data_IF_111525907973
#
_entry.id   IF_111525907973
#
_cell.length_a   1.000
_cell.length_b   1.000
_cell.length_c   1.000
_cell.angle_alpha   90.00
_cell.angle_beta   90.00
_cell.angle_gamma   90.00
#
_symmetry.space_group_name_H-M   'P 1'
#
loop_
_entity.id
_entity.type
_entity.pdbx_description
1 polymer ?
#
# COMPACT_ATOMS: atom_id res chain seq x y z
N UNK A 1 -9.30 5.34 13.89
CA UNK A 1 -9.05 3.89 13.74
C UNK A 1 -7.68 3.99 12.54
N UNK A 2 -6.86 3.80 13.04
CA UNK A 2 -5.86 3.67 11.76
C UNK A 2 -4.83 2.40 12.17
N UNK A 3 -4.82 1.81 13.33
CA UNK A 3 -3.95 0.64 13.62
C UNK A 3 -4.49 -0.31 13.11
N UNK A 4 -5.86 -0.83 12.49
CA UNK A 4 -5.97 -1.86 11.55
C UNK A 4 -5.39 -1.55 10.52
N UNK A 5 -4.82 -0.84 9.53
CA UNK A 5 -4.45 -0.95 8.44
C UNK A 5 -3.41 -0.97 8.59
N UNK A 6 -2.61 -0.38 9.82
CA UNK A 6 -0.87 -0.94 9.88
C UNK A 6 -0.51 -2.37 9.93
N UNK A 7 -1.61 -2.76 10.89
CA UNK A 7 -1.30 -4.09 11.15
C UNK A 7 -1.91 -4.93 9.93
N UNK A 8 -2.18 -4.52 9.20
CA UNK A 8 -2.47 -5.15 7.72
C UNK A 8 -1.75 -4.74 6.49
N UNK A 9 -1.25 -3.99 6.53
CA UNK A 9 0.44 -3.94 6.16
C UNK A 9 1.23 -4.46 6.24
N UNK A 10 1.59 -4.62 7.87
CA UNK A 10 2.68 -5.61 8.29
C UNK A 10 2.90 -6.39 8.55
N UNK A 11 1.29 -7.39 8.99
CA UNK A 11 1.11 -8.66 9.12
C UNK A 11 0.82 -9.17 7.86
N UNK A 12 -0.34 -8.66 7.13
CA UNK A 12 -1.08 -9.44 5.92
C UNK A 12 -0.63 -8.97 4.63
N UNK A 13 0.14 -8.09 4.39
CA UNK A 13 0.75 -7.91 3.07
C UNK A 13 2.30 -8.05 3.36
N UNK A 14 3.04 -7.80 4.06
CA UNK A 14 4.43 -8.10 4.82
C UNK A 14 5.50 -6.71 4.75
N UNK A 15 4.84 -5.59 4.81
CA UNK A 15 5.55 -4.41 4.98
C UNK A 15 6.04 -3.86 6.30
N UNK A 16 7.06 -4.85 6.45
CA UNK A 16 7.90 -4.67 8.03
C UNK A 16 9.07 -3.62 8.09
N UNK A 17 9.43 -3.34 7.00
CA UNK A 17 10.63 -2.35 7.24
C UNK A 17 10.87 -1.51 5.91
N UNK A 18 10.82 -0.01 5.99
CA UNK A 18 11.24 0.54 5.12
C UNK A 18 12.79 0.40 4.46
N UNK A 19 12.60 0.52 2.92
CA UNK A 19 14.09 0.31 2.27
C UNK A 19 14.92 0.96 1.97
N UNK A 20 14.20 2.77 2.06
CA UNK A 20 15.32 4.08 2.04
C UNK A 20 15.08 4.26 3.25
N UNK A 21 16.29 5.31 3.60
CA UNK A 21 16.74 6.39 4.61
C UNK A 21 16.15 7.62 4.57
N UNK A 22 15.60 8.36 5.29
CA UNK A 22 15.59 10.18 4.99
C UNK A 22 13.55 9.80 4.89
N UNK A 23 13.45 11.19 5.50
CA UNK A 23 11.79 11.09 6.05
C UNK A 23 11.03 11.38 4.39
N UNK A 24 11.98 11.89 3.23
CA UNK A 24 11.32 12.55 1.97
C UNK A 24 11.26 11.09 1.07
N UNK A 25 11.88 10.29 1.38
CA UNK A 25 12.08 8.76 0.93
C UNK A 25 11.08 7.66 1.10
N UNK A 26 11.27 8.03 2.34
CA UNK A 26 9.94 6.67 3.42
C UNK A 26 8.85 7.33 3.07
N UNK A 27 8.21 8.90 3.34
CA UNK A 27 7.36 9.13 2.71
C UNK A 27 6.96 9.12 0.91
N UNK A 28 7.68 8.55 0.03
CA UNK A 28 6.92 8.33 -1.15
C UNK A 28 7.11 6.56 -1.35
N UNK A 29 7.95 6.20 -0.80
CA UNK A 29 7.49 4.58 -0.24
C UNK A 29 6.22 4.07 0.20
N UNK A 30 6.12 4.96 1.52
CA UNK A 30 4.68 5.04 1.81
C UNK A 30 3.38 4.86 0.86
N UNK A 31 3.53 6.34 -0.14
CA UNK A 31 2.80 6.22 -0.70
C UNK A 31 2.88 5.22 -1.37
N UNK A 32 3.85 4.96 -2.33
CA UNK A 32 3.59 3.54 -3.40
C UNK A 32 3.13 2.58 -2.41
N UNK A 33 3.05 2.09 -1.27
CA UNK A 33 2.63 0.83 -0.74
C UNK A 33 1.42 1.11 -0.26
N UNK A 34 0.32 2.29 -0.38
CA UNK A 34 -1.09 3.00 -0.44
C UNK A 34 -1.58 3.12 -1.72
N UNK A 35 -0.81 3.25 -2.72
CA UNK A 35 -1.53 2.69 -4.31
C UNK A 35 -1.60 1.46 -4.47
N UNK A 36 -0.03 0.35 -4.21
CA UNK A 36 -0.41 -1.35 -4.40
C UNK A 36 -1.79 -1.85 -3.36
N UNK A 37 -1.97 -1.22 -2.62
CA UNK A 37 -2.82 -1.72 -1.28
C UNK A 37 -4.34 -1.21 -2.36
N UNK A 38 -4.43 0.04 -2.62
CA UNK A 38 -5.79 0.60 -3.57
C UNK A 38 -5.76 -0.24 -4.60
N UNK A 39 -5.12 -0.75 -5.57
CA UNK A 39 -5.17 -1.11 -6.69
C UNK A 39 -5.38 -2.85 -6.52
N UNK A 40 -4.81 -3.23 -5.34
CA UNK A 40 -5.29 -4.48 -4.96
C UNK A 40 -7.01 -4.79 -4.28
N UNK A 41 -7.53 -3.70 -3.99
CA UNK A 41 -8.40 -3.01 -3.28
C UNK A 41 -9.56 -2.75 -4.87
N UNK A 42 -9.39 -2.13 -5.85
CA UNK A 42 -9.73 -2.34 -6.96
C UNK A 42 -10.02 -3.45 -7.79
N UNK A 43 -8.67 -4.25 -7.96
CA UNK A 43 -8.85 -5.73 -8.72
C UNK A 43 -10.24 -6.43 -7.41
N UNK A 44 -10.26 -6.52 -6.52
CA UNK A 44 -11.51 -7.52 -5.58
C UNK A 44 -12.67 -6.62 -6.06
N UNK A 45 -12.86 -5.63 -6.34
CA UNK A 45 -14.41 -5.03 -6.33
C UNK A 45 -14.41 -5.17 -7.79
N UNK A 46 -14.13 -5.69 -8.30
CA UNK A 46 -14.03 -6.26 -9.95
C UNK A 46 -14.86 -5.28 -10.79
N UNK A 47 -13.50 -3.91 -10.97
CA UNK A 47 -13.17 -2.87 -11.88
C UNK A 47 -12.57 -3.14 -12.50
N UNK A 48 -12.70 -3.66 -13.52
CA UNK A 48 -12.32 -3.77 -15.06
C UNK A 48 -11.65 -2.36 -15.56
N UNK A 49 -10.19 -2.93 -15.33
CA UNK A 49 -9.44 -1.54 -15.99
C UNK A 49 -9.80 -1.10 -17.15
N UNK A 50 -10.90 -0.61 -17.71
CA UNK A 50 -11.12 -0.16 -19.62
C UNK A 50 -10.35 0.22 -19.76
N UNK A 51 -9.23 -0.62 -20.48
CA UNK A 51 -8.19 -0.90 -21.57
C UNK A 51 -8.31 -0.30 -22.68
N UNK A 52 -8.05 0.76 -22.94
CA UNK A 52 -8.75 1.94 -24.11
C UNK A 52 -7.60 1.13 -25.47
#
# INVERSE_FOLDING_TARGET
MIEPVFGHLKFNVGYRNFLLRGLEKVRAEFKLMCIGWNLKKMLKLGIRLATV
#
